data_IF_292571657081
#
_entry.id   IF_292571657081
#
_cell.length_a   1.000
_cell.length_b   1.000
_cell.length_c   1.000
_cell.angle_alpha   90.00
_cell.angle_beta   90.00
_cell.angle_gamma   90.00
#
_symmetry.space_group_name_H-M   'P 1'
#
loop_
_entity.id
_entity.type
_entity.pdbx_description
1 polymer ?
#
# COMPACT_ATOMS: atom_id res chain seq x y z
N UNK A 1 -25.45 -1.79 -12.47
CA UNK A 1 -24.79 -1.25 -11.19
C UNK A 1 -25.15 -1.03 -10.40
N UNK A 2 -24.20 -1.40 -9.08
CA UNK A 2 -24.85 -0.35 -7.64
C UNK A 2 -24.29 0.17 -7.09
N UNK A 3 -24.33 1.31 -6.29
CA UNK A 3 -23.32 1.78 -5.72
C UNK A 3 -22.26 1.12 -4.81
N UNK A 4 -20.76 2.10 -4.84
CA UNK A 4 -19.45 0.68 -3.82
C UNK A 4 -20.49 0.56 -2.44
N UNK A 5 -19.80 -0.78 -1.89
CA UNK A 5 -20.33 -0.85 -0.57
C UNK A 5 -19.26 -0.41 0.36
N UNK A 6 -17.87 0.19 0.09
CA UNK A 6 -16.71 0.80 0.86
C UNK A 6 -15.95 1.94 -0.33
N UNK A 7 -15.91 2.89 0.33
CA UNK A 7 -15.46 3.95 -0.34
C UNK A 7 -14.03 4.75 0.93
N UNK A 8 -12.74 4.67 0.43
CA UNK A 8 -11.55 5.69 1.57
C UNK A 8 -10.50 6.37 0.39
N UNK A 9 -10.44 7.44 0.95
CA UNK A 9 -9.07 7.92 -0.19
C UNK A 9 -7.42 7.66 0.91
N UNK A 10 -6.94 7.46 0.45
CA UNK A 10 -5.77 7.21 1.08
C UNK A 10 -4.56 7.64 0.23
N UNK A 11 -3.88 8.29 0.74
CA UNK A 11 -2.37 9.06 0.69
C UNK A 11 -2.28 9.84 -1.07
N UNK A 12 -1.10 10.49 -0.79
CA UNK A 12 -1.31 11.14 -2.48
C UNK A 12 -1.39 10.54 -3.77
N UNK A 13 -1.86 11.13 -4.75
CA UNK A 13 -2.18 10.49 -5.90
C UNK A 13 -0.88 11.57 -6.68
N UNK A 14 -0.80 10.55 -7.93
CA UNK A 14 0.51 11.65 -9.02
C UNK A 14 1.15 10.20 -9.31
N UNK A 15 2.11 10.56 -10.56
CA UNK A 15 3.07 9.68 -10.70
C UNK A 15 4.21 8.72 -10.19
N UNK A 16 4.69 9.79 -8.83
CA UNK A 16 5.46 8.92 -8.11
C UNK A 16 4.71 8.03 -7.24
N UNK A 17 3.41 8.05 -7.19
CA UNK A 17 2.90 7.10 -6.07
C UNK A 17 2.04 5.87 -6.15
N UNK A 18 2.14 4.65 -6.58
CA UNK A 18 1.68 3.24 -7.01
C UNK A 18 0.97 3.03 -5.71
N UNK A 19 -0.26 2.53 -5.87
CA UNK A 19 -1.41 1.92 -5.35
C UNK A 19 -0.97 0.29 -4.90
N UNK A 20 -1.28 -0.16 -3.82
CA UNK A 20 -0.96 -1.48 -3.36
C UNK A 20 -2.27 -2.10 -2.89
N UNK A 21 -1.89 -3.02 -2.79
CA UNK A 21 -3.56 -3.99 -1.74
C UNK A 21 -2.34 -5.76 -1.21
N UNK A 22 -2.68 -5.84 -0.29
CA UNK A 22 -2.56 -7.04 0.86
C UNK A 22 -3.31 -6.93 2.23
N UNK A 23 -2.77 -8.08 2.89
CA UNK A 23 -3.06 -8.09 4.19
C UNK A 23 -1.28 -7.66 4.64
N UNK A 24 -1.42 -6.70 5.68
CA UNK A 24 -0.35 -6.43 6.36
C UNK A 24 0.15 -6.77 7.23
N UNK A 25 -0.95 -7.13 8.63
CA UNK A 25 -0.56 -7.70 9.87
C UNK A 25 -1.36 -8.55 10.29
N UNK A 26 -1.18 -9.39 8.79
CA UNK A 26 -1.95 -10.89 8.72
C UNK A 26 -2.75 -11.26 9.73
N UNK A 27 -3.94 -10.86 9.09
CA UNK A 27 -5.69 -10.37 9.78
C UNK A 27 -6.47 -11.76 8.80
N UNK A 28 -5.72 -11.75 7.86
CA UNK A 28 -6.53 -12.03 6.63
C UNK A 28 -7.25 -11.40 5.96
N UNK A 29 -7.32 -9.86 5.93
CA UNK A 29 -7.93 -8.86 5.39
C UNK A 29 -7.09 -8.41 4.50
N UNK A 30 -7.16 -8.38 3.28
CA UNK A 30 -6.21 -7.24 2.47
C UNK A 30 -6.98 -6.26 2.29
N UNK A 31 -5.75 -4.79 2.56
CA UNK A 31 -5.94 -3.49 2.71
C UNK A 31 -5.84 -2.57 1.91
N UNK A 32 -5.21 -1.42 1.95
CA UNK A 32 -5.05 -0.54 1.03
C UNK A 32 -3.63 -0.35 1.68
N UNK A 33 -2.48 0.22 0.61
CA UNK A 33 -1.51 0.73 0.53
C UNK A 33 -0.96 1.68 -0.46
N UNK A 34 0.28 2.38 -0.10
CA UNK A 34 0.87 3.09 -1.34
C UNK A 34 2.69 2.91 -1.44
N UNK A 35 3.47 2.84 -2.30
CA UNK A 35 4.42 2.64 -2.84
C UNK A 35 5.25 3.98 -3.29
N UNK A 36 6.06 5.15 -2.59
CA UNK A 36 6.80 6.24 -3.12
C UNK A 36 7.61 5.66 -4.10
N UNK A 37 7.35 5.71 -5.31
CA UNK A 37 8.55 5.69 -6.36
C UNK A 37 10.27 5.93 -6.08
N UNK A 38 9.66 7.57 -6.09
CA UNK A 38 11.08 8.32 -5.72
C UNK A 38 12.12 7.81 -4.61
N UNK A 39 11.38 7.45 -3.41
CA UNK A 39 11.64 7.22 -2.31
C UNK A 39 12.23 5.89 -1.56
N UNK A 40 11.54 4.78 -2.23
CA UNK A 40 11.38 3.58 -2.05
C UNK A 40 10.07 3.47 -0.69
N UNK A 41 9.47 3.98 -0.45
CA UNK A 41 8.96 4.12 0.62
C UNK A 41 7.58 3.33 0.60
N UNK A 42 7.22 2.29 1.49
CA UNK A 42 6.02 1.67 1.71
C UNK A 42 5.60 2.75 2.76
N UNK A 43 3.96 2.81 2.45
CA UNK A 43 2.46 3.11 3.51
C UNK A 43 1.81 2.36 3.28
N UNK A 44 1.57 1.83 4.72
CA UNK A 44 0.18 0.68 4.90
C UNK A 44 -0.89 0.97 5.63
N UNK A 45 -1.78 0.26 5.64
CA UNK A 45 -3.36 0.89 6.23
C UNK A 45 -4.13 -0.15 6.49
N UNK A 46 -4.09 -0.82 7.82
CA UNK A 46 -4.63 -1.84 8.43
C UNK A 46 -5.92 -2.08 8.18
N UNK A 47 -6.83 -1.08 7.49
CA UNK A 47 -7.93 -0.68 7.32
C UNK A 47 -8.64 -0.18 6.15
N UNK A 48 -10.10 -0.09 6.05
CA UNK A 48 -9.94 0.81 4.37
C UNK A 48 -11.07 2.33 4.86
N UNK A 49 -9.66 2.98 5.30
CA UNK A 49 -10.22 4.39 6.13
C UNK A 49 -9.11 5.31 5.44
N UNK A 50 -9.85 6.62 5.43
CA UNK A 50 -8.90 7.68 5.51
C UNK A 50 -7.54 7.61 6.61
N UNK A 51 -6.54 8.55 6.20
CA UNK A 51 -5.92 9.12 7.36
C UNK A 51 -4.34 8.43 6.99
N UNK A 52 -3.31 8.45 8.21
CA UNK A 52 -2.22 8.28 8.07
C UNK A 52 -1.87 6.63 8.03
N UNK A 53 -0.70 6.46 7.21
CA UNK A 53 -0.55 4.89 7.30
C UNK A 53 -0.02 4.51 8.88
N UNK A 54 -0.95 3.21 9.13
CA UNK A 54 -0.29 2.44 10.03
C UNK A 54 0.74 1.86 10.66
N UNK A 55 1.45 1.67 9.59
CA UNK A 55 3.11 0.94 9.11
C UNK A 55 3.43 2.07 7.63
N UNK A 56 5.17 2.33 8.00
CA UNK A 56 5.71 2.41 7.18
C UNK A 56 7.07 2.01 6.97
N UNK A 57 7.27 1.62 5.84
CA UNK A 57 8.93 0.76 5.61
C UNK A 57 9.56 1.82 4.47
N UNK A 58 11.02 1.66 4.70
CA UNK A 58 11.96 1.72 3.35
C UNK A 58 12.75 0.79 2.94
N UNK A 59 12.77 0.42 1.80
CA UNK A 59 13.21 -0.40 0.99
C UNK A 59 13.72 -0.61 -0.25
N UNK A 60 15.07 -0.47 -0.42
CA UNK A 60 16.06 -0.18 -1.72
C UNK A 60 16.18 1.25 -1.46
N UNK A 61 16.59 1.83 -2.79
CA UNK A 61 16.80 3.35 -3.41
C UNK A 61 15.67 4.48 -3.70
N UNK A 62 14.46 3.61 -3.78
CA UNK A 62 13.50 4.40 -4.68
C UNK A 62 14.11 4.61 -6.44
N UNK A 63 13.74 4.75 -6.89
CA UNK A 63 13.58 5.08 -8.21
C UNK A 63 12.76 4.41 -9.46
N UNK A 64 12.59 4.52 -10.57
CA UNK A 64 11.68 4.29 -11.99
C UNK A 64 12.07 2.74 -12.53
N UNK A 65 13.60 2.72 -11.98
CA UNK A 65 13.93 1.15 -12.39
C UNK A 65 13.36 0.36 -11.27
N UNK A 66 12.95 0.23 -9.85
CA UNK A 66 12.67 -0.29 -8.87
C UNK A 66 11.20 -0.75 -8.88
N UNK A 67 10.70 -1.56 -9.13
CA UNK A 67 9.42 -2.13 -8.48
C UNK A 67 9.43 -2.46 -7.51
N UNK A 68 7.61 -2.65 -6.38
CA UNK A 68 7.96 -3.22 -5.66
C UNK A 68 7.35 -4.62 -5.64
N UNK A 69 7.57 -5.51 -5.09
CA UNK A 69 6.74 -6.33 -4.79
C UNK A 69 5.87 -7.10 -3.36
N UNK A 70 4.83 -7.45 -4.01
CA UNK A 70 4.24 -7.97 -2.73
C UNK A 70 3.77 -9.15 -2.61
N UNK A 71 3.28 -9.95 -1.65
CA UNK A 71 3.32 -11.74 -1.59
C UNK A 71 3.37 -12.02 -0.10
N UNK A 72 2.80 -13.10 0.23
CA UNK A 72 3.06 -14.14 1.33
C UNK A 72 4.32 -14.82 0.70
N UNK A 73 5.52 -14.82 1.12
CA UNK A 73 7.04 -15.77 0.62
C UNK A 73 7.30 -16.82 1.85
N UNK A 74 6.77 -16.97 2.92
CA UNK A 74 7.09 -17.56 4.06
C UNK A 74 6.00 -18.82 4.28
N UNK A 75 4.83 -18.70 3.40
CA UNK A 75 3.92 -19.48 3.21
C UNK A 75 3.42 -20.18 4.72
N UNK A 76 2.87 -19.27 5.46
CA UNK A 76 2.24 -19.44 6.62
C UNK A 76 1.06 -19.01 6.46
#
# INVERSE_FOLDING_TARGET
PGPADETAQYGPGGADFLPMVGDWDADGTDTIGVYQISAGNFFLKNSITPGLADETAQYGPGGADFSPMIGDWDGL
#
